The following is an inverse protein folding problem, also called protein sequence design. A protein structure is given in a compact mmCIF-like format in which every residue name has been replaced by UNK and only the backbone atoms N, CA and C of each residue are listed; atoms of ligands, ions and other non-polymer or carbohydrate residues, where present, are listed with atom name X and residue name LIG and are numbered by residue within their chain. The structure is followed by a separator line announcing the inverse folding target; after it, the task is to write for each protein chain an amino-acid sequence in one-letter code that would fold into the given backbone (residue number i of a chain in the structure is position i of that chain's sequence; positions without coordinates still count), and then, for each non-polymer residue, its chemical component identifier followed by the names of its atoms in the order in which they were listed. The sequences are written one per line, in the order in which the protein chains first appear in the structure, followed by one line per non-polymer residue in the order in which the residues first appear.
data_IF_636195548896
#
_entry.id   IF_636195548896
#
_cell.length_a   1.000
_cell.length_b   1.000
_cell.length_c   1.000
_cell.angle_alpha   90.00
_cell.angle_beta   90.00
_cell.angle_gamma   90.00
#
_symmetry.space_group_name_H-M   'P 1'
#
loop_
_entity.id
_entity.type
_entity.pdbx_description
1 polymer ?
#
# COMPACT_ATOMS: atom_id res chain seq x y z
N UNK A 1 9.17 5.15 -1.77
CA UNK A 1 8.20 5.61 -0.82
C UNK A 1 7.33 4.74 0.35
N UNK A 2 7.51 4.44 1.45
CA UNK A 2 6.83 3.86 2.25
C UNK A 2 6.19 4.44 3.26
N UNK A 3 5.13 3.62 3.96
CA UNK A 3 4.40 3.76 4.95
C UNK A 3 5.16 3.18 6.57
N UNK A 4 5.13 3.72 7.61
CA UNK A 4 5.37 3.03 8.91
C UNK A 4 3.98 2.71 9.49
N UNK A 5 4.25 1.55 9.87
CA UNK A 5 3.13 1.25 11.06
C UNK A 5 3.17 0.22 11.57
N UNK A 6 2.47 -0.21 12.76
CA UNK A 6 2.51 -1.25 13.65
C UNK A 6 1.48 -2.39 12.88
N UNK A 7 1.69 -3.61 12.66
CA UNK A 7 0.64 -4.71 12.00
C UNK A 7 0.38 -5.37 12.80
N UNK A 8 -0.99 -5.80 12.73
CA UNK A 8 -1.17 -6.95 13.46
C UNK A 8 -1.13 -8.23 12.41
N UNK A 9 -0.57 -9.79 13.13
CA UNK A 9 -0.48 -10.73 12.04
C UNK A 9 -1.64 -11.64 12.87
N UNK A 10 -1.80 -12.96 11.92
CA UNK A 10 -2.77 -13.84 12.05
C UNK A 10 -2.14 -14.50 13.91
N UNK A 11 -2.41 -14.83 14.40
CA UNK A 11 -2.11 -15.56 15.64
C UNK A 11 -2.21 -14.37 17.25
N UNK A 12 -2.63 -12.94 16.71
CA UNK A 12 -2.72 -12.01 18.17
C UNK A 12 -1.52 -11.20 18.31
N UNK A 13 -0.52 -11.07 17.21
CA UNK A 13 1.04 -10.60 17.74
C UNK A 13 0.99 -9.30 16.69
N UNK A 14 1.64 -8.58 17.39
CA UNK A 14 1.94 -6.91 16.69
C UNK A 14 3.10 -6.79 16.24
N UNK A 15 3.49 -6.64 15.25
CA UNK A 15 4.84 -6.17 14.93
C UNK A 15 5.15 -4.94 14.65
N UNK A 16 5.93 -4.09 15.30
CA UNK A 16 6.26 -3.10 15.59
C UNK A 16 7.25 -2.27 14.21
N UNK A 17 6.80 -1.32 14.23
CA UNK A 17 7.64 0.13 13.02
C UNK A 17 8.14 -1.13 11.71
N UNK A 18 7.27 -1.74 11.20
CA UNK A 18 6.71 -2.42 9.53
C UNK A 18 6.87 -1.21 8.66
N UNK A 19 6.65 -1.49 7.67
CA UNK A 19 7.39 -0.52 6.09
C UNK A 19 6.18 -1.42 5.22
N UNK A 20 5.13 -0.20 4.95
CA UNK A 20 4.11 -1.23 3.80
C UNK A 20 4.72 -0.13 2.63
N UNK A 21 5.01 -0.90 1.82
CA UNK A 21 5.47 -0.18 0.29
C UNK A 21 4.00 -0.38 -0.43
N UNK A 22 3.94 0.14 -1.78
CA UNK A 22 3.61 -0.04 -3.13
C UNK A 22 4.10 -0.87 -3.71
N UNK A 23 3.91 -2.35 -4.17
CA UNK A 23 4.56 -2.92 -4.71
C UNK A 23 4.00 -3.04 -6.30
N UNK A 24 2.69 -2.85 -6.59
CA UNK A 24 2.21 -3.03 -7.72
C UNK A 24 0.89 -2.01 -7.67
N UNK A 25 0.14 -1.20 -8.96
CA UNK A 25 -0.69 -0.75 -9.03
C UNK A 25 -1.53 -0.54 -10.23
N UNK A 26 -2.76 -0.83 -10.45
CA UNK A 26 -3.42 -1.59 -11.48
C UNK A 26 -4.23 0.00 -11.64
N UNK A 27 -4.78 0.20 -12.71
CA UNK A 27 -6.07 1.31 -13.01
C UNK A 27 -7.19 -0.04 -14.29
N UNK A 28 -8.33 0.24 -13.05
CA UNK A 28 -8.93 -1.35 -14.28
C UNK A 28 -10.75 -0.49 -14.16
N UNK A 29 -11.33 -1.25 -15.63
CA UNK A 29 -12.73 -0.10 -15.28
C UNK A 29 -13.07 -1.75 -15.70
N UNK A 30 -14.67 -2.53 -15.02
CA UNK A 30 -14.87 -3.26 -14.66
C UNK A 30 -15.91 -3.12 -16.18
N UNK A 31 -16.16 -4.02 -17.23
CA UNK A 31 -17.22 -3.70 -18.15
C UNK A 31 -18.43 -3.49 -17.76
N UNK A 32 -18.89 -3.45 -16.98
CA UNK A 32 -20.86 -3.50 -16.67
C UNK A 32 -20.37 -2.03 -15.57
N UNK A 33 -19.11 -1.44 -15.75
CA UNK A 33 -19.43 -0.31 -14.71
C UNK A 33 -18.69 1.35 -15.23
N UNK A 34 -18.96 2.29 -15.25
CA UNK A 34 -18.58 3.60 -16.01
C UNK A 34 -17.54 3.89 -15.35
N UNK A 35 -17.13 3.87 -14.30
CA UNK A 35 -15.93 4.29 -12.97
C UNK A 35 -14.73 3.66 -13.11
N UNK A 36 -13.89 3.86 -13.41
CA UNK A 36 -12.61 3.35 -12.94
C UNK A 36 -11.84 3.38 -11.88
N UNK A 37 -11.03 2.10 -11.62
CA UNK A 37 -10.96 1.98 -10.40
C UNK A 37 -9.55 1.81 -10.15
N UNK A 38 -8.69 2.14 -9.11
CA UNK A 38 -6.99 1.98 -8.94
C UNK A 38 -6.71 0.63 -7.75
N UNK A 39 -6.37 -0.35 -8.29
CA UNK A 39 -6.30 -1.59 -7.56
C UNK A 39 -4.51 -1.00 -7.12
N UNK A 40 -4.29 -1.47 -5.49
CA UNK A 40 -3.24 -0.83 -5.03
C UNK A 40 -2.46 -2.10 -4.35
N UNK A 41 -1.77 -3.00 -4.83
CA UNK A 41 -1.01 -4.40 -4.25
C UNK A 41 0.47 -3.63 -3.02
N UNK A 42 0.20 -4.01 -1.65
CA UNK A 42 1.37 -3.38 -0.93
C UNK A 42 2.20 -4.56 -0.09
N UNK A 43 3.48 -4.47 -0.12
CA UNK A 43 4.82 -5.52 0.79
C UNK A 43 4.72 -4.64 2.30
N UNK A 44 5.02 -5.37 3.17
CA UNK A 44 4.84 -5.24 4.79
C UNK A 44 6.60 -5.89 4.61
N UNK A 45 7.26 -5.13 4.94
CA UNK A 45 8.89 -5.27 5.41
C UNK A 45 8.82 -5.08 7.20
N UNK A 46 9.51 -6.45 7.28
CA UNK A 46 9.28 -5.97 9.07
C UNK A 46 10.38 -5.01 9.28
N UNK A 47 10.78 -4.50 8.81
CA UNK A 47 12.08 -3.01 8.90
C UNK A 47 12.73 -3.01 7.88
N UNK A 48 13.49 -1.33 8.21
CA UNK A 48 14.16 -0.74 6.99
C UNK A 48 15.23 -1.99 6.37
N UNK A 49 15.86 -2.65 7.14
CA UNK A 49 17.31 -3.69 6.31
C UNK A 49 16.39 -4.75 5.64
N UNK A 50 15.39 -5.00 6.40
CA UNK A 50 14.45 -6.12 5.44
C UNK A 50 13.99 -5.65 3.97
N UNK A 51 13.78 -4.21 4.02
CA UNK A 51 12.98 -3.56 2.79
C UNK A 51 14.38 -3.14 1.81
N UNK A 52 15.61 -2.87 2.34
CA UNK A 52 16.75 -2.83 1.54
C UNK A 52 17.13 -3.90 0.97
N UNK A 53 16.49 -5.44 0.92
CA UNK A 53 17.38 -6.51 0.67
C UNK A 53 16.43 -6.42 -0.71
N UNK A 54 15.45 -5.91 -1.21
CA UNK A 54 14.81 -6.40 -2.21
C UNK A 54 13.57 -7.40 -2.64
N UNK A 55 14.15 -8.45 -3.37
CA UNK A 55 13.58 -9.87 -3.70
C UNK A 55 14.35 -10.57 -2.89
N UNK A 56 15.28 -10.53 -1.82
CA UNK A 56 15.42 -11.49 -0.94
C UNK A 56 14.84 -10.86 0.71
N UNK A 57 13.98 -10.38 0.66
CA UNK A 57 13.60 -9.13 1.95
C UNK A 57 12.57 -10.32 2.23
N UNK A 58 12.28 -10.34 3.63
CA UNK A 58 11.63 -11.12 4.27
C UNK A 58 10.26 -9.93 4.72
N UNK A 59 9.19 -10.66 4.21
CA UNK A 59 7.62 -9.95 4.04
C UNK A 59 6.57 -10.23 4.89
N UNK A 60 5.84 -9.57 6.04
CA UNK A 60 4.77 -10.22 6.50
C UNK A 60 3.59 -10.24 6.23
N UNK A 61 3.08 -11.27 5.82
CA UNK A 61 1.83 -11.33 5.63
C UNK A 61 0.65 -11.00 6.44
N UNK A 62 0.21 -9.60 6.33
CA UNK A 62 -1.08 -8.71 7.22
C UNK A 62 -2.00 -8.51 6.04
N UNK A 63 -3.21 -9.18 6.35
CA UNK A 63 -4.37 -9.04 4.87
C UNK A 63 -4.99 -7.66 5.18
N UNK A 64 -4.95 -7.36 6.26
CA UNK A 64 -5.68 -5.69 6.17
C UNK A 64 -4.62 -4.64 5.53
N UNK A 65 -3.92 -4.62 5.48
CA UNK A 65 -3.15 -4.04 4.49
C UNK A 65 -2.15 -4.62 2.89
N UNK A 66 -2.44 -5.83 2.66
CA UNK A 66 -2.56 -6.65 1.48
C UNK A 66 -2.44 -5.76 0.50
N UNK A 67 -3.86 -5.36 -0.20
CA UNK A 67 -4.57 -4.58 -0.83
C UNK A 67 -5.37 -3.71 -0.86
N UNK A 68 -5.41 -2.41 -1.53
CA UNK A 68 -6.59 -1.35 -1.76
C UNK A 68 -7.27 -1.07 -2.86
N UNK A 69 -8.39 -0.98 -2.82
CA UNK A 69 -8.88 -0.42 -3.49
C UNK A 69 -9.32 1.26 -3.69
N UNK A 70 -9.20 1.98 -4.62
CA UNK A 70 -9.67 3.69 -4.35
C UNK A 70 -10.50 3.48 -5.82
N UNK A 71 -11.06 4.68 -5.84
CA UNK A 71 -12.01 5.21 -6.76
C UNK A 71 -10.94 6.20 -7.68
N UNK A 72 -11.06 6.49 -9.25
CA UNK A 72 -9.75 6.81 -9.79
C UNK A 72 -10.65 7.17 -11.11
N UNK A 73 -9.95 8.02 -11.58
CA UNK A 73 -10.54 9.28 -12.40
C UNK A 73 -9.64 9.08 -13.57
N UNK A 74 -8.89 8.81 -14.66
CA UNK A 74 -7.94 9.10 -15.25
C UNK A 74 -7.92 10.57 -16.33
N UNK A 75 -9.22 10.84 -16.63
CA UNK A 75 -9.12 12.21 -16.98
C UNK A 75 -8.71 13.29 -16.08
N UNK A 76 -9.21 13.19 -14.97
CA UNK A 76 -8.45 14.54 -14.08
C UNK A 76 -6.86 13.92 -12.83
N UNK A 77 -6.97 12.69 -13.02
CA UNK A 77 -5.82 11.97 -11.99
C UNK A 77 -4.63 11.74 -13.22
N UNK A 78 -4.29 12.66 -13.83
CA UNK A 78 -2.56 12.58 -14.62
C UNK A 78 -1.49 12.32 -13.87
N UNK A 79 -1.49 11.97 -12.52
CA UNK A 79 -0.01 11.50 -11.80
C UNK A 79 0.61 10.42 -12.17
N UNK A 80 2.20 9.91 -11.76
CA UNK A 80 2.57 8.50 -11.91
C UNK A 80 1.36 7.78 -10.98
N UNK A 81 0.48 6.30 -11.59
CA UNK A 81 -0.17 5.60 -10.35
C UNK A 81 0.62 5.10 -9.18
N UNK A 82 2.08 4.98 -9.21
CA UNK A 82 2.30 4.56 -7.79
C UNK A 82 2.44 6.04 -7.47
N UNK A 83 3.14 7.04 -7.71
CA UNK A 83 2.62 8.12 -7.13
C UNK A 83 0.99 8.58 -6.29
N UNK A 84 0.22 8.31 -6.94
CA UNK A 84 -1.39 8.77 -6.85
C UNK A 84 -1.71 7.43 -5.37
N UNK A 85 -1.51 6.39 -5.92
CA UNK A 85 -1.50 5.44 -5.10
C UNK A 85 -0.87 5.66 -3.67
N UNK A 86 -0.02 6.14 -3.64
CA UNK A 86 1.13 6.73 -2.43
C UNK A 86 0.35 7.35 -1.50
N UNK A 87 -0.43 8.27 -2.59
CA UNK A 87 -1.22 9.68 -2.26
C UNK A 87 -2.38 8.67 -1.25
N UNK A 88 -3.36 8.28 -2.30
CA UNK A 88 -4.48 7.68 -1.05
C UNK A 88 -3.91 6.60 0.23
N UNK A 89 -3.20 6.15 -0.37
CA UNK A 89 -2.81 4.70 0.46
C UNK A 89 -2.38 5.96 2.10
N UNK A 90 -1.97 6.75 1.80
CA UNK A 90 -1.73 8.05 3.60
C UNK A 90 -2.67 8.87 3.50
N UNK A 91 -3.53 9.24 2.85
CA UNK A 91 -4.97 9.41 2.96
C UNK A 91 -5.74 7.98 4.06
N UNK A 92 -5.95 7.40 3.51
CA UNK A 92 -6.61 6.13 3.94
C UNK A 92 -6.62 5.89 5.45
N UNK A 93 -7.84 5.30 6.19
CA UNK A 93 -7.81 6.10 7.64
C UNK A 93 -6.98 4.88 8.66
N UNK A 94 -6.54 3.46 7.94
CA UNK A 94 -5.27 2.38 8.39
C UNK A 94 -4.39 3.32 8.67
N UNK A 95 -4.02 4.02 7.70
CA UNK A 95 -2.28 4.95 7.50
C UNK A 95 -2.38 6.40 7.94
N UNK A 96 -3.58 7.07 8.16
CA UNK A 96 -4.09 8.22 8.85
C UNK A 96 -3.34 8.48 9.79
N UNK A 97 -1.97 9.50 10.13
CA UNK A 97 -1.22 9.82 11.42
C UNK A 97 -0.16 9.39 10.78
N UNK A 98 -0.08 8.54 10.31
CA UNK A 98 1.45 7.06 10.10
C UNK A 98 2.70 8.27 9.55
N UNK A 99 3.80 7.71 10.21
CA UNK A 99 5.21 8.41 9.82
C UNK A 99 4.92 8.16 8.17
N UNK A 100 5.88 8.94 7.42
CA UNK A 100 6.18 8.21 5.75
C UNK A 100 7.75 8.31 6.08
N UNK A 101 8.32 7.19 5.55
CA UNK A 101 9.68 7.17 5.14
C UNK A 101 9.96 7.70 3.65
N UNK A 102 10.83 8.76 3.60
CA UNK A 102 11.32 9.18 2.50
C UNK A 102 11.85 8.62 1.34
#
# INVERSE_FOLDING_TARGET
MALQMNVNIPGGYTVNNCYVRVDSVRAYKKDSETDWMLMVDTYVYKNKAERNKGRLAQMIICPEVDRFKFDFDPSSEKSDLIVLAYTKLKAHAIFSGKTTDV
#
